data_IF_801779787959
#
_entry.id   IF_801779787959
#
_cell.length_a   1.000
_cell.length_b   1.000
_cell.length_c   1.000
_cell.angle_alpha   90.00
_cell.angle_beta   90.00
_cell.angle_gamma   90.00
#
_symmetry.space_group_name_H-M   'P 1'
#
loop_
_entity.id
_entity.type
_entity.pdbx_description
1 polymer ?
#
# COMPACT_ATOMS: atom_id res chain seq x y z
N UNK A 1 8.55 -31.85 -8.06
CA UNK A 1 9.05 -30.49 -7.08
C UNK A 1 9.18 -29.56 -8.77
N UNK A 2 10.54 -30.30 -9.70
CA UNK A 2 10.52 -28.76 -10.81
C UNK A 2 9.32 -28.98 -11.66
N UNK A 3 8.30 -29.57 -11.38
CA UNK A 3 6.97 -29.01 -13.01
C UNK A 3 5.91 -28.36 -11.84
N UNK A 4 6.04 -28.82 -10.42
CA UNK A 4 5.12 -27.29 -10.31
C UNK A 4 5.53 -26.37 -9.80
N UNK A 5 6.87 -26.47 -9.55
CA UNK A 5 7.30 -24.62 -9.25
C UNK A 5 7.29 -24.10 -11.21
N UNK A 6 7.92 -24.61 -12.11
CA UNK A 6 7.50 -24.21 -13.70
C UNK A 6 6.42 -24.11 -13.38
N UNK A 7 5.22 -25.22 -13.34
CA UNK A 7 3.69 -24.31 -13.89
C UNK A 7 3.79 -23.30 -13.32
N UNK A 8 3.81 -22.90 -11.97
CA UNK A 8 3.58 -21.76 -10.71
C UNK A 8 4.21 -20.36 -11.85
N UNK A 9 5.46 -20.55 -12.24
CA UNK A 9 6.13 -19.33 -13.15
C UNK A 9 5.36 -19.41 -14.23
N UNK A 10 4.70 -19.89 -15.24
CA UNK A 10 3.92 -19.77 -15.97
C UNK A 10 2.90 -19.42 -15.88
N UNK A 11 1.81 -19.92 -14.75
CA UNK A 11 0.52 -18.90 -14.26
C UNK A 11 1.00 -17.59 -13.80
N UNK A 12 1.82 -17.17 -13.00
CA UNK A 12 2.53 -16.12 -12.46
C UNK A 12 2.35 -15.40 -14.00
N UNK A 13 3.41 -15.26 -14.89
CA UNK A 13 3.36 -14.44 -16.33
C UNK A 13 2.01 -14.27 -16.92
N UNK A 14 1.24 -15.41 -16.96
CA UNK A 14 -0.05 -15.13 -18.02
C UNK A 14 -0.75 -14.57 -17.02
N UNK A 15 -0.88 -14.40 -16.02
CA UNK A 15 -1.77 -13.99 -14.67
C UNK A 15 -1.72 -12.72 -14.89
N UNK A 16 -0.51 -12.53 -14.83
CA UNK A 16 0.45 -10.75 -14.50
C UNK A 16 0.25 -10.15 -15.82
N UNK A 17 0.12 -11.07 -16.82
CA UNK A 17 0.16 -10.25 -18.02
C UNK A 17 -1.56 -9.77 -18.61
N UNK A 18 -2.21 -10.78 -18.02
CA UNK A 18 -3.66 -10.53 -18.49
C UNK A 18 -3.94 -9.16 -17.56
N UNK A 19 -3.84 -9.20 -16.12
CA UNK A 19 -4.00 -8.37 -14.97
C UNK A 19 -3.34 -6.83 -15.53
N UNK A 20 -2.22 -7.15 -16.06
CA UNK A 20 -1.38 -5.87 -16.62
C UNK A 20 -2.27 -5.20 -17.92
N UNK A 21 -2.22 -5.94 -18.47
CA UNK A 21 -3.18 -5.86 -19.64
C UNK A 21 -4.55 -5.25 -19.96
N UNK A 22 -5.53 -5.32 -18.74
CA UNK A 22 -6.43 -4.99 -18.18
C UNK A 22 -6.62 -3.54 -17.73
N UNK A 23 -5.42 -3.92 -16.45
CA UNK A 23 -5.48 -2.43 -15.80
C UNK A 23 -4.89 -1.32 -16.84
N UNK A 24 -3.94 -1.41 -18.20
CA UNK A 24 -3.52 -0.68 -19.29
C UNK A 24 -5.03 -0.10 -19.67
N UNK A 25 -5.87 -1.30 -20.39
CA UNK A 25 -6.87 -0.71 -21.04
C UNK A 25 -8.76 0.16 -20.37
N UNK A 26 -8.24 -0.49 -18.48
CA UNK A 26 -9.09 0.35 -17.51
C UNK A 26 -8.47 1.53 -17.42
N UNK A 27 -7.63 2.12 -17.73
CA UNK A 27 -6.79 3.14 -17.47
C UNK A 27 -6.03 3.49 -16.01
N UNK A 28 -5.81 2.00 -15.27
CA UNK A 28 -5.36 2.27 -13.80
C UNK A 28 -3.92 2.21 -13.98
N UNK A 29 -3.07 1.73 -14.88
CA UNK A 29 -1.78 1.94 -15.45
C UNK A 29 -1.39 2.78 -16.67
N UNK A 30 -0.72 3.19 -16.68
CA UNK A 30 -0.02 4.11 -18.23
C UNK A 30 0.75 2.90 -18.26
N UNK A 31 1.10 3.07 -19.60
CA UNK A 31 2.13 1.99 -21.02
C UNK A 31 3.32 1.89 -19.49
N UNK A 32 3.84 2.90 -19.18
CA UNK A 32 5.05 2.24 -18.36
C UNK A 32 4.75 1.60 -17.06
N UNK A 33 3.49 1.99 -16.34
CA UNK A 33 3.10 1.44 -15.35
C UNK A 33 2.51 0.02 -15.58
N UNK A 34 2.32 -0.21 -16.71
CA UNK A 34 1.81 -2.03 -17.04
C UNK A 34 2.92 -3.04 -17.30
N UNK A 35 4.15 -2.26 -17.61
CA UNK A 35 5.60 -3.02 -17.56
C UNK A 35 5.76 -3.23 -16.16
N UNK A 36 6.00 -2.29 -15.83
CA UNK A 36 6.57 -2.32 -14.32
C UNK A 36 5.32 -3.37 -13.50
N UNK A 37 4.29 -3.00 -13.35
CA UNK A 37 2.98 -3.60 -12.64
C UNK A 37 3.24 -5.30 -13.09
N UNK A 38 3.38 -5.92 -14.68
CA UNK A 38 3.26 -6.87 -14.94
C UNK A 38 4.79 -8.04 -14.12
N UNK A 39 6.07 -7.01 -13.96
CA UNK A 39 7.02 -7.49 -13.58
C UNK A 39 7.06 -7.58 -11.99
N UNK A 40 6.56 -6.68 -11.36
CA UNK A 40 6.27 -6.62 -10.05
C UNK A 40 5.74 -7.91 -9.55
N UNK A 41 4.28 -7.56 -9.91
CA UNK A 41 2.98 -9.16 -9.89
C UNK A 41 3.26 -10.07 -10.24
N UNK A 42 4.49 -10.53 -11.51
CA UNK A 42 4.99 -11.74 -12.24
C UNK A 42 5.81 -12.26 -10.51
N UNK A 43 7.10 -11.46 -9.93
CA UNK A 43 7.80 -11.58 -8.78
C UNK A 43 6.47 -12.35 -7.89
N UNK A 44 5.95 -11.57 -7.25
CA UNK A 44 4.89 -12.03 -6.50
C UNK A 44 4.25 -13.09 -6.38
N UNK A 45 3.85 -13.55 -7.77
CA UNK A 45 2.83 -14.76 -7.59
C UNK A 45 3.63 -15.91 -7.87
N UNK A 46 5.02 -15.71 -8.65
CA UNK A 46 5.78 -16.77 -8.33
C UNK A 46 6.35 -17.05 -7.56
N UNK A 47 6.87 -16.15 -6.71
CA UNK A 47 7.57 -16.31 -4.98
C UNK A 47 6.02 -17.14 -4.23
N UNK A 48 5.33 -16.92 -4.05
CA UNK A 48 3.78 -17.59 -3.43
C UNK A 48 2.58 -17.37 -3.45
N UNK A 49 1.53 -17.73 -2.76
CA UNK A 49 0.12 -17.48 -3.23
C UNK A 49 -0.16 -16.28 -1.87
N UNK A 50 0.57 -16.43 -1.14
CA UNK A 50 0.26 -15.43 -0.06
C UNK A 50 0.82 -14.00 -0.68
N UNK A 51 2.58 -13.93 -0.90
CA UNK A 51 2.31 -12.74 -1.54
C UNK A 51 1.61 -11.93 -3.25
N UNK A 52 1.41 -13.18 -3.64
CA UNK A 52 0.83 -12.95 -4.87
C UNK A 52 -0.86 -12.26 -4.61
N UNK A 53 -0.91 -12.56 -3.64
CA UNK A 53 -2.68 -12.14 -3.07
C UNK A 53 -2.93 -10.97 -2.56
N UNK A 54 -1.54 -10.47 -1.79
CA UNK A 54 -1.08 -9.47 -1.05
C UNK A 54 -1.18 -8.05 -2.28
N UNK A 55 -0.17 -8.43 -3.33
CA UNK A 55 -0.47 -7.15 -4.20
C UNK A 55 -1.38 -7.12 -4.95
N UNK A 56 -2.24 -8.43 -5.14
CA UNK A 56 -3.51 -8.24 -5.99
C UNK A 56 -4.92 -7.53 -5.17
N UNK A 57 -4.92 -7.85 -4.11
CA UNK A 57 -5.82 -7.31 -2.70
C UNK A 57 -5.58 -5.75 -2.98
N UNK A 58 -4.05 -5.30 -2.40
CA UNK A 58 -4.28 -3.84 -2.43
C UNK A 58 -4.07 -3.51 -4.36
N UNK A 59 -3.74 -4.02 -5.03
CA UNK A 59 -4.20 -3.12 -6.45
C UNK A 59 -5.53 -3.02 -7.23
N UNK A 60 -6.49 -3.87 -6.76
CA UNK A 60 -7.48 -4.10 -7.14
C UNK A 60 -8.89 -3.12 -6.28
N UNK A 61 -8.28 -3.50 -5.05
CA UNK A 61 -9.12 -2.55 -3.84
C UNK A 61 -9.12 -0.92 -4.18
N UNK A 62 -7.56 -0.74 -4.16
CA UNK A 62 -7.21 0.34 -4.09
C UNK A 62 -7.57 1.06 -5.20
N UNK A 63 -7.29 0.71 -7.14
CA UNK A 63 -7.73 0.83 -8.26
C UNK A 63 -9.14 1.03 -8.09
N UNK A 64 -10.08 0.44 -7.15
CA UNK A 64 -11.67 0.64 -7.42
C UNK A 64 -11.93 1.73 -6.44
N UNK A 65 -11.53 1.88 -5.64
CA UNK A 65 -11.44 3.29 -4.56
C UNK A 65 -10.92 4.66 -5.36
N UNK A 66 -9.87 4.59 -6.10
CA UNK A 66 -9.60 5.80 -6.62
C UNK A 66 -10.47 5.87 -8.18
N UNK A 67 -11.17 5.14 -8.96
CA UNK A 67 -12.13 5.07 -9.41
C UNK A 67 -13.30 5.86 -8.88
N UNK A 68 -13.79 5.33 -7.73
CA UNK A 68 -15.39 5.50 -7.17
C UNK A 68 -15.45 7.14 -6.53
N UNK A 69 -16.22 7.83 -7.09
CA UNK A 69 -16.75 9.30 -7.13
C UNK A 69 -15.67 10.28 -7.33
N UNK A 70 -14.81 9.63 -8.41
CA UNK A 70 -13.93 10.60 -9.52
C UNK A 70 -14.33 12.00 -9.97
N UNK A 71 -15.76 12.23 -10.31
CA UNK A 71 -15.97 13.36 -10.74
C UNK A 71 -16.00 14.64 -9.13
N UNK A 72 -16.17 14.29 -8.60
CA UNK A 72 -15.68 14.79 -7.13
C UNK A 72 -14.34 15.15 -6.74
N UNK A 73 -13.57 13.91 -6.58
CA UNK A 73 -12.37 14.09 -6.86
C UNK A 73 -11.47 15.29 -7.70
N UNK A 74 -12.26 15.14 -9.09
CA UNK A 74 -11.62 15.69 -9.70
C UNK A 74 -11.55 17.39 -9.39
N UNK A 75 -12.27 17.80 -8.89
CA UNK A 75 -12.97 19.27 -8.68
C UNK A 75 -11.71 19.61 -7.51
N UNK A 76 -11.41 18.41 -6.66
CA UNK A 76 -10.39 18.67 -5.42
C UNK A 76 -8.69 18.94 -6.33
N UNK A 77 -8.94 17.53 -6.90
CA UNK A 77 -7.51 16.92 -7.04
C UNK A 77 -6.72 17.95 -7.86
N UNK A 78 -5.43 18.61 -7.71
CA UNK A 78 -4.68 19.44 -8.99
C UNK A 78 -4.00 18.19 -9.73
N UNK A 79 -3.80 17.17 -9.76
CA UNK A 79 -2.98 16.19 -9.94
C UNK A 79 -3.81 15.13 -10.77
N UNK A 80 -5.07 15.51 -10.83
CA UNK A 80 -6.38 13.75 -10.67
C UNK A 80 -5.96 14.02 -12.42
N UNK A 81 -5.86 12.56 -12.32
CA UNK A 81 -5.73 11.30 -13.35
C UNK A 81 -6.87 10.55 -13.93
N UNK A 82 -7.85 10.62 -15.16
CA UNK A 82 -8.59 10.24 -15.52
C UNK A 82 -8.38 8.33 -15.50
N UNK A 83 -9.55 7.55 -14.19
CA UNK A 83 -8.77 5.99 -13.72
C UNK A 83 -7.87 5.88 -12.70
N UNK A 84 -7.18 7.09 -12.32
CA UNK A 84 -6.05 7.13 -11.42
C UNK A 84 -4.73 6.36 -12.26
N UNK A 85 -4.46 6.78 -13.13
CA UNK A 85 -3.20 6.32 -14.23
C UNK A 85 -2.10 6.32 -13.53
N UNK A 86 -1.69 5.22 -12.78
CA UNK A 86 0.04 4.88 -11.72
C UNK A 86 0.95 4.76 -13.58
N UNK A 87 1.99 4.97 -13.05
CA UNK A 87 3.54 5.40 -14.20
C UNK A 87 4.59 4.23 -13.31
N UNK A 88 5.46 3.80 -14.02
CA UNK A 88 6.35 2.93 -13.41
C UNK A 88 6.84 3.39 -12.15
N UNK A 89 7.43 4.75 -11.86
CA UNK A 89 7.87 5.55 -10.60
C UNK A 89 6.59 4.96 -9.48
N UNK A 90 5.39 5.73 -9.57
CA UNK A 90 4.52 5.38 -8.63
C UNK A 90 4.20 3.86 -8.07
N UNK A 91 4.35 2.63 -9.21
CA UNK A 91 4.31 1.27 -9.28
C UNK A 91 5.60 1.28 -7.85
N UNK A 92 6.98 1.41 -8.74
CA UNK A 92 7.91 1.13 -7.44
C UNK A 92 7.88 1.84 -6.35
N UNK A 93 7.54 2.98 -6.33
CA UNK A 93 6.92 3.41 -5.01
C UNK A 93 6.49 2.97 -3.71
N UNK A 94 5.25 1.86 -4.64
CA UNK A 94 4.54 1.22 -3.56
C UNK A 94 4.93 -0.22 -3.94
N UNK A 95 5.81 -0.53 -4.01
CA UNK A 95 6.01 -2.42 -4.31
C UNK A 95 7.12 -2.89 -4.05
N UNK A 96 8.39 -1.61 -4.72
CA UNK A 96 9.76 -2.13 -4.67
C UNK A 96 10.62 -2.84 -3.21
N UNK A 97 9.90 -2.24 -1.91
CA UNK A 97 10.48 -2.92 -0.54
C UNK A 97 10.10 -4.08 -0.77
N UNK A 98 8.56 -4.64 -0.99
CA UNK A 98 8.22 -5.68 -0.93
C UNK A 98 8.68 -6.70 -1.45
N UNK A 99 8.92 -6.12 -2.83
CA UNK A 99 9.00 -7.01 -4.25
C UNK A 99 11.02 -7.45 -3.40
N UNK A 100 11.68 -6.84 -3.06
CA UNK A 100 12.97 -6.77 -2.40
C UNK A 100 13.04 -8.04 -1.13
N UNK A 101 12.32 -8.18 -0.51
CA UNK A 101 11.74 -8.69 0.39
C UNK A 101 10.59 -9.90 0.08
N UNK A 102 10.01 -10.57 -0.69
CA UNK A 102 9.77 -11.21 -1.44
C UNK A 102 11.16 -12.24 -2.23
N UNK A 103 11.77 -11.47 -3.17
CA UNK A 103 12.88 -11.76 -3.67
C UNK A 103 13.70 -12.80 -2.57
N UNK A 104 14.52 -12.04 -1.60
CA UNK A 104 15.20 -12.66 -0.58
C UNK A 104 14.28 -13.80 0.18
N UNK A 105 12.91 -13.42 0.77
CA UNK A 105 12.38 -14.62 1.09
C UNK A 105 12.66 -16.43 0.18
N UNK A 106 12.34 -15.71 -1.50
CA UNK A 106 12.60 -17.06 -1.66
C UNK A 106 13.71 -17.59 -2.02
N UNK A 107 14.96 -17.04 -2.30
CA UNK A 107 16.11 -18.05 -1.87
C UNK A 107 16.16 -18.13 -0.96
N UNK A 108 16.13 -17.48 0.50
CA UNK A 108 15.86 -18.64 1.69
C UNK A 108 15.05 -19.86 1.76
N UNK A 109 13.80 -19.45 1.35
CA UNK A 109 12.91 -20.58 1.50
C UNK A 109 12.84 -21.64 0.39
N UNK A 110 13.42 -21.36 -0.89
CA UNK A 110 13.10 -21.91 -2.02
C UNK A 110 12.16 -21.61 -2.44
N UNK A 111 10.72 -21.38 -2.06
CA UNK A 111 9.36 -20.67 -2.78
C UNK A 111 9.03 -21.81 -1.95
N UNK A 112 8.62 -21.98 -0.69
CA UNK A 112 7.92 -22.84 -0.11
C UNK A 112 7.34 -21.59 1.09
N UNK A 113 5.85 -21.87 1.78
CA UNK A 113 5.40 -20.90 2.26
C UNK A 113 5.78 -21.64 3.55
N UNK A 114 5.97 -20.59 4.21
CA UNK A 114 6.56 -20.63 5.65
C UNK A 114 5.24 -20.38 7.13
N UNK A 115 5.15 -20.55 8.03
CA UNK A 115 4.31 -20.24 8.94
C UNK A 115 5.10 -18.89 10.11
N UNK A 116 4.84 -18.35 10.30
CA UNK A 116 5.16 -17.00 11.01
C UNK A 116 5.84 -17.27 12.62
N UNK A 117 6.52 -17.93 12.90
CA UNK A 117 7.12 -18.59 14.27
C UNK A 117 8.58 -18.14 14.33
N UNK A 118 8.88 -17.60 15.02
CA UNK A 118 10.61 -16.89 15.37
C UNK A 118 10.99 -18.07 16.38
N UNK A 119 10.52 -19.02 17.06
CA UNK A 119 11.57 -20.40 17.60
C UNK A 119 11.75 -21.15 16.08
N UNK A 120 11.36 -20.98 14.94
CA UNK A 120 11.56 -21.49 13.39
C UNK A 120 13.08 -21.15 12.88
N UNK A 121 12.34 -19.78 12.95
CA UNK A 121 13.38 -18.80 11.85
C UNK A 121 12.63 -17.35 12.26
N UNK A 122 13.40 -16.60 13.09
CA UNK A 122 12.97 -15.15 12.70
C UNK A 122 13.45 -14.08 11.96
N UNK A 123 14.50 -15.01 11.06
CA UNK A 123 14.51 -13.93 9.76
C UNK A 123 13.38 -14.23 8.80
N UNK A 124 12.77 -15.44 8.37
CA UNK A 124 11.15 -15.27 7.71
C UNK A 124 10.01 -14.47 8.30
N UNK A 125 10.25 -15.11 9.34
CA UNK A 125 9.25 -14.03 10.52
C UNK A 125 9.20 -12.67 10.20
N UNK A 126 10.04 -12.26 10.55
CA UNK A 126 10.69 -10.83 10.31
C UNK A 126 10.59 -10.39 9.15
N UNK A 127 10.78 -10.83 7.71
CA UNK A 127 10.79 -10.19 6.73
C UNK A 127 9.05 -10.39 5.92
N UNK A 128 8.56 -11.99 6.32
CA UNK A 128 7.05 -11.44 5.96
C UNK A 128 6.57 -10.77 7.10
N UNK A 129 6.57 -10.32 8.02
CA UNK A 129 6.08 -9.57 8.56
C UNK A 129 5.91 -8.09 8.13
N UNK A 130 7.43 -7.81 7.20
CA UNK A 130 7.52 -6.77 6.66
C UNK A 130 7.08 -6.38 5.44
N UNK A 131 6.69 -7.80 4.82
CA UNK A 131 5.78 -7.64 3.61
C UNK A 131 4.46 -7.18 3.68
N UNK A 132 3.77 -8.05 4.77
CA UNK A 132 2.44 -7.87 5.17
C UNK A 132 2.51 -5.98 5.46
N UNK A 133 3.42 -5.57 6.41
CA UNK A 133 3.23 -4.45 6.99
C UNK A 133 3.42 -3.51 5.88
N UNK A 134 3.90 -3.52 4.53
CA UNK A 134 4.28 -3.00 3.27
C UNK A 134 2.89 -2.53 2.74
N UNK A 135 2.04 -3.76 2.17
CA UNK A 135 1.01 -3.61 1.81
C UNK A 135 -0.04 -3.33 2.38
N UNK A 136 -0.21 -3.60 4.00
CA UNK A 136 -1.10 -3.00 5.15
C UNK A 136 -0.75 -1.57 4.64
N UNK A 137 0.26 -0.66 5.25
CA UNK A 137 0.13 0.56 4.87
C UNK A 137 0.23 1.12 3.24
N UNK A 138 0.82 0.77 2.10
CA UNK A 138 -0.25 1.25 0.78
C UNK A 138 -1.62 1.00 0.47
N UNK A 139 -2.16 0.28 1.27
CA UNK A 139 -3.71 0.10 1.08
C UNK A 139 -4.14 0.44 1.99
N UNK A 140 -3.97 1.12 3.23
CA UNK A 140 -4.20 1.94 4.17
C UNK A 140 -4.27 3.50 3.49
N UNK A 141 -3.06 3.67 3.15
CA UNK A 141 -2.92 5.31 2.60
C UNK A 141 -3.86 5.40 1.85
N UNK A 142 -3.60 4.35 0.41
CA UNK A 142 -4.46 4.52 -0.53
C UNK A 142 -6.30 4.94 0.16
N UNK A 143 -6.53 4.16 0.60
CA UNK A 143 -7.75 4.03 0.82
C UNK A 143 -8.75 5.41 2.21
N UNK A 144 -7.48 5.62 2.82
CA UNK A 144 -7.76 7.11 3.56
C UNK A 144 -7.83 8.36 2.92
N UNK A 145 -6.57 8.16 1.72
CA UNK A 145 -6.80 9.33 0.67
C UNK A 145 -8.25 9.98 0.42
N UNK A 146 -8.34 8.55 -0.32
CA UNK A 146 -9.39 8.00 -0.97
C UNK A 146 -11.06 8.31 -1.13
N UNK A 147 -10.84 7.82 0.31
CA UNK A 147 -12.72 8.00 1.12
C UNK A 147 -12.18 9.35 1.47
N UNK A 148 -10.91 9.85 2.07
CA UNK A 148 -11.36 11.44 2.89
C UNK A 148 -11.52 12.46 2.35
N UNK A 149 -10.92 12.12 0.88
CA UNK A 149 -11.36 13.20 0.06
C UNK A 149 -12.66 13.29 -0.62
N UNK A 150 -13.75 12.41 -0.12
CA UNK A 150 -14.97 12.17 -0.38
C UNK A 150 -16.00 12.62 1.01
N UNK A 151 -15.08 12.51 1.86
CA UNK A 151 -15.94 12.51 3.40
C UNK A 151 -16.57 13.84 3.19
N UNK A 152 -17.74 13.91 4.03
CA UNK A 152 -18.47 15.25 4.50
C UNK A 152 -17.69 16.05 5.37
N UNK A 153 -17.32 15.39 5.98
CA UNK A 153 -16.35 15.60 7.53
C UNK A 153 -15.14 17.21 6.84
N UNK A 154 -14.91 17.85 7.71
CA UNK A 154 -13.56 19.14 7.24
C UNK A 154 -12.32 18.55 7.55
N UNK A 155 -11.64 18.17 6.75
CA UNK A 155 -10.36 18.06 6.76
C UNK A 155 -9.64 18.21 8.42
N UNK A 156 -8.98 17.94 9.18
CA UNK A 156 -7.79 18.48 10.02
C UNK A 156 -6.32 17.89 10.01
N UNK A 157 -5.34 19.29 9.44
CA UNK A 157 -3.86 19.23 9.64
C UNK A 157 -3.55 18.16 10.70
N UNK A 158 -3.48 17.19 10.35
CA UNK A 158 -2.47 16.06 11.37
C UNK A 158 -1.49 16.75 12.90
N UNK A 159 -0.65 17.74 12.11
CA UNK A 159 -0.12 18.01 13.02
C UNK A 159 -0.53 19.22 14.08
N UNK A 160 -1.61 19.92 13.64
CA UNK A 160 -1.90 21.22 14.70
C UNK A 160 -3.10 20.85 15.03
N UNK A 161 -4.05 19.91 14.79
CA UNK A 161 -5.58 19.98 14.36
C UNK A 161 -6.64 20.49 14.02
N UNK A 162 -5.76 21.37 13.23
CA UNK A 162 -6.67 22.96 12.68
C UNK A 162 -7.30 22.72 11.29
N UNK A 163 -8.12 23.18 10.88
CA UNK A 163 -9.57 22.99 9.89
C UNK A 163 -8.75 23.51 8.65
N UNK A 164 -8.32 22.34 7.89
CA UNK A 164 -7.73 22.82 6.60
C UNK A 164 -8.66 22.35 5.22
N UNK A 165 -8.21 22.71 4.12
CA UNK A 165 -8.73 22.42 2.76
C UNK A 165 -8.54 20.97 2.23
N UNK A 166 -9.95 20.12 1.86
CA UNK A 166 -9.53 19.10 1.09
C UNK A 166 -8.65 18.35 0.07
N UNK A 167 -7.40 17.91 0.22
CA UNK A 167 -6.74 17.83 -0.48
C UNK A 167 -5.40 18.06 -0.22
N UNK A 168 -5.11 18.78 0.85
CA UNK A 168 -4.03 18.74 1.85
C UNK A 168 -3.24 18.21 2.26
N UNK A 169 -1.95 18.03 1.92
CA UNK A 169 -1.39 16.49 1.95
C UNK A 169 -1.60 16.81 3.91
N UNK A 170 -1.19 15.41 4.85
CA UNK A 170 -1.44 15.25 6.04
C UNK A 170 -2.56 15.53 6.89
N UNK A 171 -3.70 15.66 5.88
CA UNK A 171 -4.82 16.26 6.05
C UNK A 171 -5.59 14.96 6.46
N UNK A 172 -6.36 14.91 7.81
CA UNK A 172 -7.04 13.41 7.76
C UNK A 172 -8.45 13.77 8.55
N UNK A 173 -9.48 12.58 8.23
CA UNK A 173 -10.91 12.36 8.41
C UNK A 173 -11.06 11.33 9.15
N UNK A 174 -12.33 11.46 10.08
CA UNK A 174 -11.90 9.90 10.91
C UNK A 174 -12.62 9.07 9.84
N UNK A 175 -13.35 9.34 8.71
CA UNK A 175 -13.96 8.50 7.45
C UNK A 175 -12.70 7.62 6.90
N UNK A 176 -11.22 8.64 6.83
CA UNK A 176 -10.42 8.03 6.05
C UNK A 176 -9.27 7.46 6.90
N UNK A 177 -9.53 7.49 8.13
CA UNK A 177 -8.61 6.66 9.41
C UNK A 177 -9.34 5.17 9.28
N UNK A 178 -10.55 5.25 9.74
CA UNK A 178 -11.67 3.93 9.70
C UNK A 178 -11.41 3.46 8.24
N UNK A 179 -11.25 4.08 7.01
CA UNK A 179 -11.03 3.22 6.05
C UNK A 179 -9.31 2.42 5.94
N UNK A 180 -8.79 3.05 6.33
CA UNK A 180 -6.79 3.10 6.71
C UNK A 180 -7.22 1.54 7.46
N UNK A 181 -7.77 1.69 8.44
CA UNK A 181 -8.01 0.08 9.50
C UNK A 181 -8.71 -0.91 8.63
N UNK A 182 -9.69 -0.30 7.59
CA UNK A 182 -10.62 -1.48 7.13
C UNK A 182 -9.42 -1.98 6.09
N UNK A 183 -8.55 -1.17 5.23
CA UNK A 183 -7.60 -1.82 4.38
C UNK A 183 -6.27 -2.28 5.22
N UNK A 184 -6.21 -2.42 5.97
CA UNK A 184 -5.16 -3.22 6.82
C UNK A 184 -5.84 -4.69 7.02
N UNK A 185 -7.12 -4.58 7.54
CA UNK A 185 -7.99 -5.47 7.55
C UNK A 185 -8.09 -6.19 6.81
N UNK A 186 -8.56 -5.92 5.81
CA UNK A 186 -8.45 -6.73 4.38
C UNK A 186 -7.01 -7.33 4.24
N UNK A 187 -6.16 -6.86 3.82
CA UNK A 187 -5.19 -6.97 3.41
C UNK A 187 -4.42 -8.59 4.72
N UNK A 188 -4.34 -7.95 6.28
CA UNK A 188 -4.64 -9.52 7.20
C UNK A 188 -5.02 -10.19 6.69
N UNK A 189 -6.40 -10.59 6.51
CA UNK A 189 -7.78 -11.38 6.28
C UNK A 189 -7.02 -12.11 4.95
N UNK A 190 -6.84 -11.63 3.99
CA UNK A 190 -6.41 -12.16 2.83
C UNK A 190 -5.01 -12.99 3.07
N UNK A 191 -4.03 -12.49 3.71
CA UNK A 191 -3.05 -13.24 3.83
C UNK A 191 -3.41 -14.52 4.62
N UNK A 192 -4.25 -14.21 5.63
CA UNK A 192 -4.64 -15.36 6.70
C UNK A 192 -4.81 -16.58 6.09
N UNK A 193 -6.27 -15.94 5.34
CA UNK A 193 -6.62 -17.27 4.53
C UNK A 193 -6.30 -17.77 3.46
N UNK A 194 -5.45 -17.12 2.75
CA UNK A 194 -4.86 -18.19 1.58
C UNK A 194 -3.43 -18.66 2.44
N UNK A 195 -3.04 -18.00 3.47
CA UNK A 195 -1.93 -18.97 4.46
C UNK A 195 -3.41 -20.57 5.19
N UNK A 196 -4.25 -20.04 5.41
CA UNK A 196 -4.91 -21.33 6.23
C UNK A 196 -5.34 -22.76 4.54
N UNK A 197 -5.06 -22.24 3.02
CA UNK A 197 -4.98 -23.19 2.32
C UNK A 197 -4.14 -23.56 1.55
N UNK A 198 -2.27 -22.88 2.25
CA UNK A 198 -1.46 -23.45 1.42
C UNK A 198 -0.32 -23.63 2.28
N UNK A 199 -0.54 -23.07 3.47
CA UNK A 199 0.61 -23.93 4.83
C UNK A 199 0.02 -24.61 6.03
N UNK A 200 0.86 -25.77 6.11
CA UNK A 200 0.46 -26.48 7.72
C UNK A 200 0.89 -25.88 8.46
N UNK A 201 0.38 -25.12 9.55
CA UNK A 201 1.18 -24.85 11.18
C UNK A 201 0.19 -25.58 11.60
N UNK A 202 1.28 -26.07 12.93
CA UNK A 202 0.63 -26.80 13.33
C UNK A 202 0.41 -26.61 15.13
N UNK A 203 -0.04 -27.09 15.96
CA UNK A 203 -0.50 -26.74 17.27
C UNK A 203 -0.80 -25.18 17.91
N UNK A 204 0.07 -24.49 18.61
CA UNK A 204 -0.23 -22.80 18.90
C UNK A 204 0.22 -22.74 17.98
N UNK A 205 1.01 -22.65 16.83
CA UNK A 205 1.85 -21.52 15.65
C UNK A 205 0.55 -21.60 14.83
N UNK A 206 -0.39 -22.48 14.45
CA UNK A 206 -1.47 -22.26 13.53
C UNK A 206 -2.78 -21.44 14.40
N UNK A 207 -2.86 -21.18 15.70
CA UNK A 207 -4.09 -20.17 15.88
C UNK A 207 -3.47 -18.83 16.08
N UNK A 208 -1.78 -18.51 16.31
CA UNK A 208 -1.29 -17.15 15.98
C UNK A 208 -0.94 -16.70 14.67
N UNK A 209 -1.13 -17.30 13.67
CA UNK A 209 -1.50 -17.10 12.63
C UNK A 209 -2.40 -15.94 12.11
N UNK A 210 -3.66 -16.16 13.17
CA UNK A 210 -4.78 -15.35 12.97
C UNK A 210 -4.12 -13.80 13.95
N UNK A 211 -3.11 -13.55 14.63
CA UNK A 211 -2.89 -12.27 14.60
C UNK A 211 -2.14 -11.66 13.93
N UNK A 212 -2.25 -11.89 12.34
CA UNK A 212 -1.85 -11.32 11.33
C UNK A 212 -2.86 -10.15 11.24
N UNK A 213 -4.52 -10.56 11.19
CA UNK A 213 -5.65 -9.77 10.92
C UNK A 213 -5.15 -8.40 11.89
N UNK A 214 -5.44 -7.81 12.86
CA UNK A 214 -5.11 -7.08 14.15
C UNK A 214 -3.90 -6.53 14.02
N UNK A 215 -2.71 -6.85 13.49
CA UNK A 215 -1.56 -6.67 13.20
C UNK A 215 -1.29 -5.83 12.08
N UNK A 216 -1.84 -6.18 10.53
CA UNK A 216 -2.35 -5.93 9.60
C UNK A 216 -3.39 -4.34 9.77
N UNK A 217 -4.55 -4.56 10.61
CA UNK A 217 -5.11 -3.51 10.97
C UNK A 217 -4.77 -2.18 11.38
N UNK A 218 -3.86 -2.78 12.29
CA UNK A 218 -3.10 -1.56 13.24
C UNK A 218 -2.16 -1.03 12.11
N UNK A 219 -1.39 -1.41 11.21
CA UNK A 219 0.20 -1.51 10.62
C UNK A 219 -0.56 -0.72 9.51
N UNK A 220 -1.61 -0.71 8.73
CA UNK A 220 -2.67 0.20 7.82
C UNK A 220 -2.99 1.45 8.47
N UNK A 221 -3.76 1.74 9.73
CA UNK A 221 -3.90 2.70 10.39
C UNK A 221 -2.70 4.01 10.99
N UNK A 222 -1.36 2.93 10.94
CA UNK A 222 -0.14 3.59 11.15
C UNK A 222 0.39 3.99 9.99
N UNK A 223 0.19 3.29 8.92
CA UNK A 223 0.65 3.49 7.99
C UNK A 223 0.51 4.82 7.41
N UNK A 224 -0.95 4.91 7.39
CA UNK A 224 -1.80 6.14 7.12
C UNK A 224 -1.16 7.33 7.60
N UNK A 225 -1.21 7.47 9.35
CA UNK A 225 -1.06 8.68 9.95
C UNK A 225 0.52 8.64 9.86
N UNK A 226 1.32 7.71 9.66
CA UNK A 226 2.76 8.05 9.20
C UNK A 226 2.91 8.86 8.14
N UNK A 227 2.31 8.36 6.95
CA UNK A 227 2.65 9.31 5.33
C UNK A 227 1.66 10.65 5.70
N UNK A 228 0.68 10.77 6.72
CA UNK A 228 -0.24 11.91 6.89
C UNK A 228 0.60 13.25 7.38
N UNK A 229 1.60 12.64 8.87
CA UNK A 229 2.17 13.02 9.39
C UNK A 229 3.65 13.57 8.20
N UNK A 230 4.43 12.73 7.90
CA UNK A 230 5.24 13.03 6.36
C UNK A 230 4.67 14.19 5.64
N UNK A 231 3.50 13.70 4.85
CA UNK A 231 2.86 14.86 4.27
C UNK A 231 3.10 16.43 4.75
N UNK A 232 2.05 16.51 5.98
CA UNK A 232 1.93 17.58 6.69
C UNK A 232 3.50 18.36 7.03
N UNK A 233 4.32 18.07 6.87
CA UNK A 233 5.82 18.34 7.41
C UNK A 233 6.97 18.46 6.32
N UNK A 234 7.17 17.10 5.56
CA UNK A 234 8.09 17.53 4.51
C UNK A 234 7.42 17.51 2.78
N UNK A 235 6.45 17.30 2.82
CA UNK A 235 5.40 17.68 1.38
C UNK A 235 4.89 19.14 1.54
N UNK A 236 4.93 19.70 0.57
CA UNK A 236 4.38 21.15 0.25
C UNK A 236 3.02 20.95 0.01
N UNK A 237 2.06 21.92 0.54
CA UNK A 237 0.94 21.94 0.16
C UNK A 237 0.40 23.29 0.66
N UNK A 238 0.00 24.32 -0.85
CA UNK A 238 -0.29 25.63 -0.87
C UNK A 238 -1.73 25.49 -1.30
N UNK A 239 -2.26 26.91 -1.13
CA UNK A 239 -3.94 26.92 -1.94
C UNK A 239 -3.38 28.03 -3.07
N UNK A 240 -3.95 27.97 -4.40
CA UNK A 240 -3.79 28.43 -5.80
C UNK A 240 -5.27 29.41 -5.50
N UNK A 241 -5.02 30.66 -5.20
CA UNK A 241 -6.18 31.52 -5.21
C UNK A 241 -6.91 31.48 -6.39
N UNK A 242 -5.93 31.56 -7.66
CA UNK A 242 -6.37 31.63 -9.16
C UNK A 242 -7.19 30.37 -9.52
N UNK A 243 -6.88 28.78 -9.45
CA UNK A 243 -6.96 27.56 -9.71
C UNK A 243 -8.67 27.56 -8.67
N UNK A 244 -8.34 28.51 -7.55
CA UNK A 244 -9.40 27.61 -6.22
C UNK A 244 -8.93 26.05 -5.68
N UNK A 245 -8.33 25.45 -5.96
CA UNK A 245 -7.41 24.33 -5.56
C UNK A 245 -6.59 24.39 -4.65
N UNK A 246 -6.01 23.41 -3.93
CA UNK A 246 -4.92 22.77 -3.08
C UNK A 246 -3.76 22.50 -4.21
N UNK A 247 -2.69 22.59 -4.05
CA UNK A 247 -1.51 22.67 -5.08
C UNK A 247 -0.25 21.63 -4.34
N UNK A 248 0.90 21.35 -4.97
CA UNK A 248 1.92 20.77 -4.77
C UNK A 248 3.28 21.52 -5.04
N UNK A 249 3.26 22.56 -5.53
CA UNK A 249 3.98 23.33 -5.90
C UNK A 249 3.93 24.92 -5.31
N UNK A 250 5.45 25.39 -4.98
CA UNK A 250 5.02 26.96 -5.20
C UNK A 250 5.09 27.96 -6.33
N UNK A 251 3.96 29.02 -6.30
CA UNK A 251 3.75 29.88 -7.16
C UNK A 251 3.25 31.14 -6.42
N UNK A 252 3.92 32.40 -7.19
CA UNK A 252 3.47 33.74 -6.69
C UNK A 252 1.99 33.49 -6.79
N UNK A 253 1.05 33.29 -6.96
CA UNK A 253 -0.74 32.87 -6.58
C UNK A 253 -1.01 32.08 -5.45
N UNK A 254 0.09 31.15 -5.08
CA UNK A 254 -0.09 30.26 -3.39
C UNK A 254 0.30 30.92 -2.45
N UNK A 255 -0.65 30.75 -1.15
CA UNK A 255 -0.23 30.87 -0.39
C UNK A 255 0.12 29.47 0.65
N UNK A 256 0.75 29.42 1.17
CA UNK A 256 1.45 28.11 2.15
C UNK A 256 0.38 27.84 3.30
N UNK A 257 -0.25 26.31 2.76
CA UNK A 257 -0.95 26.12 4.05
C UNK A 257 0.28 24.92 4.81
N UNK A 258 0.65 24.36 4.61
CA UNK A 258 2.04 23.34 5.39
C UNK A 258 2.56 22.82 4.83
N UNK A 259 4.05 21.82 5.10
CA UNK A 259 4.55 21.26 4.65
C UNK A 259 5.96 22.35 4.15
N UNK A 260 7.11 21.57 4.43
CA UNK A 260 8.00 21.53 3.46
C UNK A 260 8.21 21.12 2.15
N UNK A 261 8.74 22.13 1.10
CA UNK A 261 9.45 21.32 -0.41
C UNK A 261 10.57 20.42 -0.18
N UNK A 262 10.55 19.18 0.58
CA UNK A 262 11.72 18.24 0.63
C UNK A 262 11.74 17.14 -0.37
N UNK A 263 9.90 16.26 -0.17
CA UNK A 263 9.86 15.12 -0.63
C UNK A 263 8.61 15.42 -1.58
N UNK A 264 8.41 14.63 -2.61
CA UNK A 264 7.47 14.63 -3.46
C UNK A 264 6.09 13.53 -2.53
N UNK A 265 5.33 13.34 -3.44
CA UNK A 265 4.41 12.50 -2.85
C UNK A 265 5.07 10.78 -3.12
N UNK A 266 5.67 10.29 -4.10
CA UNK A 266 6.07 9.57 -4.42
C UNK A 266 7.27 9.31 -3.51
N UNK A 267 8.10 9.74 -2.85
CA UNK A 267 9.46 10.38 -1.58
C UNK A 267 8.33 9.54 -0.36
N UNK A 268 7.62 10.45 -0.07
CA UNK A 268 6.28 9.98 1.38
C UNK A 268 5.78 9.07 1.31
N UNK A 269 5.47 8.19 0.07
CA UNK A 269 4.69 6.94 0.29
C UNK A 269 6.03 6.07 0.44
N UNK A 270 7.03 6.01 0.08
CA UNK A 270 8.53 5.38 -0.13
C UNK A 270 8.71 5.45 1.73
N UNK A 271 8.85 6.58 1.75
CA UNK A 271 9.12 6.56 3.49
C UNK A 271 8.09 6.13 4.21
N UNK A 272 7.56 6.63 4.07
CA UNK A 272 5.85 5.98 5.25
C UNK A 272 6.06 4.43 5.18
N UNK A 273 6.11 3.74 3.68
CA UNK A 273 6.02 2.12 3.74
C UNK A 273 6.88 1.56 4.05
N UNK A 274 8.27 1.95 4.34
CA UNK A 274 9.57 1.90 4.31
C UNK A 274 9.59 1.78 6.28
N UNK A 275 9.46 2.51 6.98
CA UNK A 275 8.25 2.68 8.89
C UNK A 275 7.84 1.84 8.77
N UNK A 276 6.69 1.65 8.06
CA UNK A 276 5.82 0.69 8.91
C UNK A 276 6.10 -0.81 8.25
N UNK A 277 6.74 -0.99 7.20
CA UNK A 277 7.36 -1.89 7.20
C UNK A 277 8.01 -2.82 8.09
N UNK A 278 9.43 -1.86 8.76
CA UNK A 278 9.84 -1.58 9.59
C UNK A 278 9.27 -2.36 11.17
N UNK A 279 8.66 -1.25 11.35
CA UNK A 279 7.76 -1.57 12.39
C UNK A 279 7.08 -2.90 12.29
N UNK A 280 6.19 -3.25 11.40
CA UNK A 280 5.55 -4.81 11.33
C UNK A 280 6.30 -5.71 11.17
N UNK A 281 7.92 -5.87 10.67
CA UNK A 281 8.90 -6.95 10.59
C UNK A 281 8.96 -6.97 12.16
N UNK A 282 9.51 -5.81 13.17
CA UNK A 282 10.37 -5.95 14.76
C UNK A 282 8.50 -6.24 15.56
N UNK A 283 7.67 -5.89 15.30
CA UNK A 283 6.69 -6.17 16.19
C UNK A 283 5.99 -8.18 15.81
N UNK A 284 6.44 -8.61 14.23
CA UNK A 284 6.41 -9.75 14.27
C UNK A 284 7.55 -10.50 14.71
N UNK A 285 8.85 -10.13 15.29
CA UNK A 285 9.60 -10.84 15.60
C UNK A 285 8.99 -10.89 17.30
N UNK A 286 8.45 -10.16 18.02
CA UNK A 286 8.16 -10.02 19.39
C UNK A 286 6.64 -10.72 19.73
N UNK A 287 5.62 -11.12 18.73
CA UNK A 287 4.52 -11.60 18.48
C UNK A 287 4.71 -13.39 18.20
N UNK A 288 5.44 -13.39 17.59
CA UNK A 288 5.17 -14.65 16.68
C UNK A 288 6.45 -15.38 17.01
#
# INVERSE_FOLDING_TARGET
>A
MMGSTLLRILVSLVLSLAIAARAYKHKSLNRSGAMMGFVVMAIHIAAGYRFGVLILVFFFTSSKLTKFGQEKKRTIDEDFKEGGQRNWIQVLANSAIATVLVVILVTITGGEDRCLDTKNSALITGLTGGVIGHYACCNGDTWSSEIGMLSKGQPRLITTFKPVKKGTNGAVTIEGLLAAAAAGFVIGLAYTLVGLLTTGCAGDVAWKQLLVVPIATAMGLCGSLIDSLLGATVQFSGYCSLRKKVVSKRAPSVTKISGMNILDNNGVNAASILLTTLLTSVACLYIF
#
